data_IF_350469033240
#
_entry.id   IF_350469033240
#
_cell.length_a   1.000
_cell.length_b   1.000
_cell.length_c   1.000
_cell.angle_alpha   90.00
_cell.angle_beta   90.00
_cell.angle_gamma   90.00
#
_symmetry.space_group_name_H-M   'P 1'
#
loop_
_entity.id
_entity.type
_entity.pdbx_description
1 polymer ?
#
# COMPACT_ATOMS: atom_id res chain seq x y z
N UNK A 1 -11.72 -54.89 29.93
CA UNK A 1 -13.73 -54.69 29.32
C UNK A 1 -13.35 -53.36 28.79
N UNK A 2 -13.05 -52.43 29.13
CA UNK A 2 -13.20 -51.27 27.84
C UNK A 2 -13.19 -51.02 26.77
N UNK A 3 -11.39 -51.48 26.37
CA UNK A 3 -10.85 -51.82 25.51
C UNK A 3 -11.55 -52.84 24.26
N UNK A 4 -12.09 -54.05 24.99
CA UNK A 4 -12.76 -54.73 23.99
C UNK A 4 -14.22 -54.38 23.36
N UNK A 5 -14.60 -53.46 24.46
CA UNK A 5 -16.18 -52.76 24.21
C UNK A 5 -15.58 -51.95 22.89
N UNK A 6 -14.38 -51.19 22.80
CA UNK A 6 -14.20 -49.97 21.52
C UNK A 6 -13.90 -51.31 20.51
N UNK A 7 -12.93 -52.12 20.66
CA UNK A 7 -12.40 -52.72 20.04
C UNK A 7 -13.42 -53.77 18.68
N UNK A 8 -14.35 -53.95 19.54
CA UNK A 8 -15.72 -54.79 18.82
C UNK A 8 -16.45 -53.66 18.09
N UNK A 9 -17.15 -52.24 18.70
CA UNK A 9 -17.31 -51.18 18.31
C UNK A 9 -17.15 -51.20 16.86
N UNK A 10 -15.41 -50.51 16.66
CA UNK A 10 -14.74 -50.20 15.66
C UNK A 10 -15.01 -51.92 14.60
N UNK A 11 -14.77 -53.14 14.72
CA UNK A 11 -15.13 -53.82 13.94
C UNK A 11 -16.21 -54.23 13.61
N UNK A 12 -17.58 -54.11 14.05
CA UNK A 12 -18.86 -54.05 13.93
C UNK A 12 -19.42 -52.54 12.77
N UNK A 13 -18.67 -51.45 12.72
CA UNK A 13 -18.53 -49.78 12.12
C UNK A 13 -18.02 -50.36 10.75
N UNK A 14 -16.43 -51.25 11.32
CA UNK A 14 -15.46 -51.43 9.97
C UNK A 14 -16.35 -52.10 8.61
N UNK A 15 -17.41 -53.56 9.47
CA UNK A 15 -18.22 -54.14 8.77
C UNK A 15 -19.16 -53.44 7.93
N UNK A 16 -19.88 -52.84 8.54
CA UNK A 16 -21.09 -52.01 8.18
C UNK A 16 -20.39 -51.12 7.04
N UNK A 17 -19.23 -50.28 7.25
CA UNK A 17 -19.15 -49.03 6.68
C UNK A 17 -18.72 -50.11 4.75
N UNK A 18 -17.66 -51.14 5.09
CA UNK A 18 -17.09 -51.98 3.71
C UNK A 18 -18.71 -53.14 3.07
N UNK A 19 -19.17 -52.87 4.13
CA UNK A 19 -20.61 -53.34 3.08
C UNK A 19 -21.40 -52.21 2.10
N UNK A 20 -22.02 -51.18 2.71
CA UNK A 20 -21.95 -50.21 2.17
C UNK A 20 -21.19 -49.06 1.71
N UNK A 21 -19.48 -49.45 0.81
CA UNK A 21 -18.96 -48.47 0.55
C UNK A 21 -18.74 -47.54 -0.41
N UNK A 22 -20.00 -47.78 -1.06
CA UNK A 22 -20.21 -46.42 -2.35
C UNK A 22 -21.29 -45.60 -1.72
N UNK A 23 -21.72 -45.78 -1.01
CA UNK A 23 -22.89 -45.01 -0.24
C UNK A 23 -22.05 -43.75 0.74
N UNK A 24 -21.24 -44.77 1.78
CA UNK A 24 -20.46 -44.23 2.52
C UNK A 24 -18.99 -42.75 2.10
N UNK A 25 -18.93 -44.08 1.09
CA UNK A 25 -17.62 -43.01 -0.25
C UNK A 25 -18.74 -41.96 -1.00
N UNK A 26 -19.85 -41.78 -1.07
CA UNK A 26 -20.39 -41.04 -2.00
C UNK A 26 -20.97 -39.43 -0.93
N UNK A 27 -21.35 -40.25 0.53
CA UNK A 27 -21.48 -39.26 1.25
C UNK A 27 -20.29 -38.30 1.64
N UNK A 28 -19.15 -39.13 2.00
CA UNK A 28 -17.76 -38.28 2.15
C UNK A 28 -17.11 -37.10 1.04
N UNK A 29 -17.65 -37.73 -0.15
CA UNK A 29 -17.21 -37.06 -1.29
C UNK A 29 -18.07 -35.66 -1.15
N UNK A 30 -18.98 -35.71 -1.37
CA UNK A 30 -20.77 -35.11 -1.08
C UNK A 30 -20.04 -33.75 -0.09
N UNK A 31 -19.56 -34.52 1.47
CA UNK A 31 -19.81 -33.43 2.51
C UNK A 31 -18.36 -32.90 2.03
N UNK A 32 -17.11 -33.27 1.14
CA UNK A 32 -15.96 -32.82 0.99
C UNK A 32 -16.35 -31.48 -0.13
N UNK A 33 -16.94 -31.95 -1.17
CA UNK A 33 -17.64 -30.70 -2.40
C UNK A 33 -17.97 -29.99 -1.48
N UNK A 34 -18.84 -29.94 -0.60
CA UNK A 34 -19.72 -29.00 -0.08
C UNK A 34 -19.00 -27.91 1.22
N UNK A 35 -17.97 -28.88 1.63
CA UNK A 35 -17.09 -28.15 2.46
C UNK A 35 -16.12 -27.07 1.52
N UNK A 36 -15.41 -27.40 0.17
CA UNK A 36 -14.90 -27.04 -0.47
C UNK A 36 -15.56 -26.24 -1.40
N UNK A 37 -16.65 -26.31 -1.82
CA UNK A 37 -17.58 -25.26 -2.12
C UNK A 37 -18.30 -24.09 -1.14
N UNK A 38 -17.74 -24.41 -0.16
CA UNK A 38 -17.97 -23.15 1.56
C UNK A 38 -16.97 -22.35 1.92
N UNK A 39 -15.63 -22.54 0.66
CA UNK A 39 -14.21 -22.14 0.76
C UNK A 39 -14.32 -21.09 -0.05
N UNK A 40 -15.29 -20.95 -0.85
CA UNK A 40 -15.28 -20.07 -1.76
C UNK A 40 -15.87 -18.53 -1.38
N UNK A 41 -16.48 -18.88 -0.34
CA UNK A 41 -17.82 -17.46 0.63
C UNK A 41 -16.31 -16.93 1.77
N UNK A 42 -15.40 -17.55 2.07
CA UNK A 42 -14.12 -17.22 2.70
C UNK A 42 -13.89 -16.07 2.97
N UNK A 43 -13.66 -15.21 4.02
CA UNK A 43 -13.54 -13.53 3.47
C UNK A 43 -12.60 -13.38 4.63
N UNK A 44 -11.41 -13.08 4.07
CA UNK A 44 -10.05 -12.56 4.50
C UNK A 44 -10.17 -11.17 4.92
N UNK A 45 -10.51 -10.55 5.55
CA UNK A 45 -10.38 -9.15 6.50
C UNK A 45 -9.08 -8.97 6.50
N UNK A 46 -8.18 -7.80 6.25
CA UNK A 46 -7.18 -7.28 6.25
C UNK A 46 -7.07 -6.26 7.15
N UNK A 47 -8.21 -5.66 7.64
CA UNK A 47 -8.34 -4.26 8.54
C UNK A 47 -6.98 -4.74 9.91
N UNK A 48 -6.23 -4.01 10.20
CA UNK A 48 -5.92 -4.01 11.67
C UNK A 48 -6.20 -3.74 12.92
N UNK A 49 -7.58 -3.24 12.10
CA UNK A 49 -8.31 -2.08 13.31
C UNK A 49 -9.11 -3.89 14.15
N UNK A 50 -9.29 -5.07 13.45
CA UNK A 50 -9.98 -6.14 13.65
C UNK A 50 -9.01 -6.81 15.07
N UNK A 51 -7.73 -6.92 15.05
CA UNK A 51 -6.39 -6.83 15.90
C UNK A 51 -6.92 -6.37 17.50
N UNK A 52 -7.76 -5.27 17.42
CA UNK A 52 -7.97 -4.95 18.74
C UNK A 52 -8.82 -4.96 19.17
N UNK A 53 -9.05 -4.97 20.51
CA UNK A 53 -10.86 -5.15 21.34
C UNK A 53 -11.54 -3.77 20.73
N UNK A 54 -13.18 -4.30 20.64
CA UNK A 54 -13.78 -3.39 20.19
C UNK A 54 -13.52 -1.76 20.83
N UNK A 55 -13.74 -1.64 21.93
CA UNK A 55 -13.86 -0.81 23.01
C UNK A 55 -12.00 -0.64 23.78
N UNK A 56 -11.25 -0.58 22.33
CA UNK A 56 -9.64 -0.27 22.59
C UNK A 56 -9.37 1.50 22.47
N UNK A 57 -8.67 2.23 23.55
CA UNK A 57 -8.53 3.77 22.97
C UNK A 57 -7.79 3.93 21.90
N UNK A 58 -7.11 2.97 21.60
CA UNK A 58 -6.51 3.25 20.45
C UNK A 58 -7.09 2.95 19.29
N UNK A 59 -8.72 2.55 19.19
CA UNK A 59 -9.52 2.33 17.70
C UNK A 59 -10.05 4.05 18.01
N UNK A 60 -10.64 4.30 19.36
CA UNK A 60 -11.13 5.48 19.35
C UNK A 60 -10.58 7.02 18.84
N UNK A 61 -9.04 7.00 19.16
CA UNK A 61 -8.30 7.81 18.98
C UNK A 61 -7.64 7.76 17.43
N UNK A 62 -7.82 6.60 16.50
CA UNK A 62 -7.78 6.24 15.14
C UNK A 62 -9.23 7.13 14.71
N UNK A 63 -9.92 6.60 14.94
CA UNK A 63 -11.14 7.22 14.74
C UNK A 63 -11.63 9.09 14.77
N UNK A 64 -10.99 9.09 16.00
CA UNK A 64 -10.91 10.84 15.56
C UNK A 64 -9.83 11.64 15.20
N UNK A 65 -9.16 11.22 14.65
CA UNK A 65 -7.56 11.33 13.71
C UNK A 65 -8.55 11.35 12.30
N UNK A 66 -8.87 10.01 11.67
CA UNK A 66 -9.61 10.19 10.65
C UNK A 66 -10.96 10.63 10.66
N UNK A 67 -11.34 11.52 11.56
CA UNK A 67 -12.51 12.74 11.36
C UNK A 67 -11.69 13.96 10.77
N UNK A 68 -10.94 13.88 11.80
CA UNK A 68 -10.47 15.44 11.63
C UNK A 68 -9.03 15.67 10.46
N UNK A 69 -8.48 14.52 10.38
CA UNK A 69 -7.52 15.09 9.01
C UNK A 69 -7.36 14.12 7.64
N UNK A 70 -8.44 13.08 7.79
CA UNK A 70 -9.17 11.98 6.63
C UNK A 70 -9.03 10.74 6.71
N UNK A 71 -7.81 10.15 5.72
CA UNK A 71 -7.36 9.45 5.53
C UNK A 71 -5.67 8.87 6.56
N UNK A 72 -5.11 8.08 6.89
CA UNK A 72 -3.79 7.99 7.60
C UNK A 72 -3.07 7.42 6.74
N UNK A 73 -3.73 6.47 5.61
CA UNK A 73 -2.90 6.14 4.80
C UNK A 73 -1.78 6.56 3.38
N UNK A 74 -0.52 6.11 3.63
CA UNK A 74 0.54 6.63 2.46
C UNK A 74 0.85 5.68 1.94
N UNK A 75 1.09 6.21 0.39
CA UNK A 75 2.56 5.39 -0.06
C UNK A 75 3.85 5.68 -0.28
N UNK A 76 4.55 5.10 -0.27
CA UNK A 76 6.21 5.90 -0.21
C UNK A 76 7.38 5.12 -1.01
N UNK A 77 8.00 6.47 -1.87
CA UNK A 77 8.73 5.46 -2.71
C UNK A 77 10.14 5.72 -2.35
N UNK A 78 10.80 5.37 -1.85
CA UNK A 78 11.99 5.58 -1.51
C UNK A 78 13.29 5.69 -2.49
N UNK A 79 14.33 6.38 -3.15
CA UNK A 79 15.07 6.36 -4.29
C UNK A 79 16.28 7.19 -3.33
N UNK A 80 17.26 5.94 -4.10
CA UNK A 80 18.83 5.74 -3.70
C UNK A 80 19.96 6.08 -4.92
N UNK A 81 20.25 6.82 -4.87
CA UNK A 81 21.31 7.46 -5.45
C UNK A 81 22.46 8.43 -4.94
N UNK A 82 23.47 8.49 -6.19
CA UNK A 82 24.64 9.49 -5.41
C UNK A 82 24.69 10.88 -5.69
N UNK A 83 23.76 11.45 -6.02
CA UNK A 83 23.52 12.39 -6.18
C UNK A 83 22.23 12.99 -6.56
N UNK A 84 20.94 13.23 -6.08
CA UNK A 84 19.98 13.30 -6.28
C UNK A 84 19.59 14.44 -6.84
N UNK A 85 20.34 15.92 -7.08
CA UNK A 85 20.68 16.54 -7.87
C UNK A 85 21.25 16.59 -9.53
N UNK A 86 21.25 15.35 -10.04
CA UNK A 86 21.66 15.76 -11.28
C UNK A 86 20.47 15.25 -12.18
N UNK A 87 20.40 15.52 -13.13
CA UNK A 87 19.44 16.13 -14.59
C UNK A 87 18.60 14.66 -14.29
N UNK A 88 19.25 13.64 -14.53
CA UNK A 88 18.69 12.50 -15.01
C UNK A 88 18.09 11.99 -13.66
N UNK A 89 18.29 11.91 -12.43
CA UNK A 89 17.46 11.78 -11.24
C UNK A 89 16.56 12.58 -10.61
N UNK A 90 16.91 13.80 -11.43
CA UNK A 90 15.50 14.72 -11.12
C UNK A 90 14.69 14.35 -12.16
N UNK A 91 14.68 14.10 -12.78
CA UNK A 91 13.95 13.38 -14.04
C UNK A 91 13.47 12.47 -13.78
N UNK A 92 13.86 11.20 -13.21
CA UNK A 92 13.73 9.63 -12.76
C UNK A 92 12.57 10.21 -11.72
N UNK A 93 13.13 11.25 -10.31
CA UNK A 93 12.11 11.24 -9.69
C UNK A 93 10.72 11.74 -9.80
N UNK A 94 10.68 12.85 -10.97
CA UNK A 94 9.83 13.27 -11.89
C UNK A 94 8.70 12.24 -12.05
N UNK A 95 9.61 11.60 -13.12
CA UNK A 95 8.83 10.41 -13.25
C UNK A 95 8.03 9.31 -12.46
N UNK A 96 8.73 8.99 -11.74
CA UNK A 96 8.27 8.62 -10.58
C UNK A 96 6.95 9.00 -9.49
N UNK A 97 7.26 10.62 -9.57
CA UNK A 97 6.08 10.91 -8.93
C UNK A 97 4.86 11.14 -9.44
N UNK A 98 4.78 11.35 -10.91
CA UNK A 98 3.79 11.09 -12.11
C UNK A 98 3.16 9.98 -12.18
N UNK A 99 4.03 8.88 -11.94
CA UNK A 99 3.25 7.60 -12.29
C UNK A 99 2.54 7.26 -10.95
N UNK A 100 3.16 7.63 -9.95
CA UNK A 100 2.11 7.33 -8.46
C UNK A 100 1.04 7.81 -8.67
N UNK A 101 0.85 9.61 -9.19
CA UNK A 101 -0.84 10.15 -9.30
C UNK A 101 -1.16 9.38 -10.28
N UNK A 102 -0.84 8.47 -11.42
CA UNK A 102 -1.61 8.53 -12.80
C UNK A 102 -2.37 7.20 -12.10
N UNK A 103 -1.25 6.27 -12.11
CA UNK A 103 -1.58 4.73 -11.80
C UNK A 103 -2.07 4.37 -10.23
N UNK A 104 -1.95 5.25 -8.94
CA UNK A 104 -2.61 4.51 -8.40
C UNK A 104 -4.14 5.09 -7.90
N UNK A 105 -5.42 4.34 -7.84
CA UNK A 105 -6.48 4.49 -7.55
C UNK A 105 -6.77 5.60 -6.88
N UNK A 106 -6.05 5.62 -5.76
CA UNK A 106 -6.92 6.07 -4.17
C UNK A 106 -5.40 7.65 -4.70
N UNK A 107 -4.88 8.15 -5.46
CA UNK A 107 -4.45 9.86 -5.38
C UNK A 107 -4.54 10.68 -4.73
N UNK A 108 -4.16 11.38 -4.01
CA UNK A 108 -4.96 12.00 -3.45
C UNK A 108 -3.92 13.47 -3.22
N UNK A 109 -2.99 13.37 -2.48
CA UNK A 109 -2.06 14.19 -2.76
C UNK A 109 -0.28 13.76 -2.44
N UNK A 110 0.29 14.24 -3.54
CA UNK A 110 1.44 13.83 -3.30
C UNK A 110 3.07 15.19 -2.97
N UNK A 111 3.78 14.14 -2.47
CA UNK A 111 4.87 15.50 -1.72
C UNK A 111 5.92 14.70 -2.19
N UNK A 112 6.70 15.35 -3.09
CA UNK A 112 8.54 15.11 -3.58
C UNK A 112 9.55 16.07 -4.07
N UNK A 113 10.97 15.85 -4.15
CA UNK A 113 11.48 16.80 -4.44
C UNK A 113 11.27 17.74 -5.84
N UNK A 114 10.50 17.21 -6.18
CA UNK A 114 10.17 17.78 -7.72
C UNK A 114 8.79 18.37 -7.96
N UNK A 115 7.68 18.15 -6.71
CA UNK A 115 6.80 18.62 -6.14
C UNK A 115 6.68 20.14 -5.21
N UNK A 116 7.68 19.85 -4.99
CA UNK A 116 7.73 21.24 -3.54
C UNK A 116 7.79 22.54 -4.29
N UNK A 117 6.80 23.45 -3.60
CA UNK A 117 6.63 24.94 -3.54
C UNK A 117 7.69 25.74 -3.24
N UNK A 118 8.02 26.70 -3.90
CA UNK A 118 8.95 27.85 -3.40
C UNK A 118 7.98 29.13 -3.61
N UNK A 119 7.88 29.73 -2.51
CA UNK A 119 7.07 31.29 -2.38
C UNK A 119 8.58 32.14 -2.45
N UNK A 120 8.61 33.27 -3.44
CA UNK A 120 9.53 33.98 -3.57
C UNK A 120 8.96 35.36 -3.89
N UNK A 121 9.29 36.38 -2.54
CA UNK A 121 8.80 37.69 -2.27
C UNK A 121 9.59 38.34 -3.43
N UNK A 122 9.22 39.09 -4.24
CA UNK A 122 10.17 39.86 -5.36
C UNK A 122 8.84 41.60 -5.58
N UNK A 123 9.93 42.83 -6.31
CA UNK A 123 8.89 44.10 -5.79
C UNK A 123 7.80 44.01 -6.67
N UNK A 124 7.27 42.78 -7.64
CA UNK A 124 5.89 43.14 -8.33
C UNK A 124 5.12 41.94 -7.53
N UNK A 125 5.66 41.28 -6.29
CA UNK A 125 4.13 40.54 -5.17
C UNK A 125 5.29 39.18 -5.11
N UNK A 126 3.98 38.75 -4.72
CA UNK A 126 5.02 37.27 -4.29
C UNK A 126 4.37 36.11 -5.56
N UNK A 127 5.09 35.28 -6.25
CA UNK A 127 5.73 34.45 -6.87
C UNK A 127 5.73 32.91 -6.45
N UNK A 128 4.92 31.91 -6.69
CA UNK A 128 5.10 30.70 -6.69
C UNK A 128 5.14 30.08 -7.37
N UNK A 129 6.51 29.43 -7.43
CA UNK A 129 7.23 28.38 -8.54
C UNK A 129 7.99 26.90 -7.40
N UNK A 130 8.10 25.66 -8.66
CA UNK A 130 8.16 24.73 -7.81
C UNK A 130 9.71 25.02 -7.89
N UNK A 131 10.76 24.15 -6.82
CA UNK A 131 11.96 24.36 -6.85
C UNK A 131 12.53 23.57 -7.70
N UNK A 132 12.02 22.70 -8.03
CA UNK A 132 12.60 21.97 -9.67
C UNK A 132 11.52 22.27 -10.28
N UNK A 133 12.28 23.15 -12.18
CA UNK A 133 11.47 23.86 -12.91
C UNK A 133 11.08 22.08 -13.44
N UNK A 134 9.80 22.51 -14.84
CA UNK A 134 9.44 21.49 -15.40
C UNK A 134 10.13 21.07 -16.21
N UNK A 135 11.17 22.04 -17.00
CA UNK A 135 12.06 21.51 -17.79
C UNK A 135 13.83 21.43 -16.50
N UNK A 136 14.44 20.51 -16.66
CA UNK A 136 15.38 20.48 -15.85
C UNK A 136 16.63 20.73 -16.48
N UNK A 137 17.10 21.74 -16.05
CA UNK A 137 18.19 22.42 -16.69
C UNK A 137 19.30 21.03 -16.55
N UNK A 138 20.34 21.36 -17.40
CA UNK A 138 21.74 20.33 -18.10
C UNK A 138 23.09 21.53 -16.79
N UNK A 139 23.19 22.74 -17.09
CA UNK A 139 23.96 23.08 -16.05
C UNK A 139 23.88 23.28 -15.17
N UNK A 140 24.94 22.25 -14.41
CA UNK A 140 25.96 22.43 -13.08
C UNK A 140 25.24 23.84 -12.17
N UNK A 141 25.45 24.76 -12.75
CA UNK A 141 25.36 25.97 -11.86
C UNK A 141 23.78 25.84 -11.10
N UNK A 142 22.64 25.87 -12.50
CA UNK A 142 21.57 25.87 -12.00
C UNK A 142 21.01 24.49 -10.83
N UNK A 143 21.41 23.46 -11.58
CA UNK A 143 21.76 22.30 -10.61
C UNK A 143 21.44 22.64 -9.08
N UNK A 144 23.19 23.30 -8.61
CA UNK A 144 23.56 23.54 -7.69
C UNK A 144 22.61 24.75 -7.17
N UNK A 145 21.79 25.53 -7.30
CA UNK A 145 20.97 26.39 -7.23
C UNK A 145 19.96 25.65 -6.72
N UNK A 146 18.72 24.86 -7.52
CA UNK A 146 18.03 23.86 -7.29
C UNK A 146 18.62 22.90 -5.75
N UNK A 147 19.59 22.61 -5.69
CA UNK A 147 20.08 22.15 -4.35
C UNK A 147 19.98 23.10 -3.24
N UNK A 148 21.08 24.49 -3.52
CA UNK A 148 20.48 25.15 -2.31
C UNK A 148 19.09 25.49 -2.15
N UNK A 149 18.10 25.86 -3.05
CA UNK A 149 16.40 26.31 -2.82
C UNK A 149 16.11 24.94 -2.16
N UNK A 150 16.04 23.90 -2.43
CA UNK A 150 15.75 22.17 -1.47
C UNK A 150 16.18 22.77 -0.04
N UNK A 151 17.16 22.90 0.35
CA UNK A 151 18.00 23.12 1.63
C UNK A 151 17.65 24.28 2.40
N UNK A 152 17.39 25.34 1.32
CA UNK A 152 16.53 26.43 2.29
C UNK A 152 15.73 26.83 2.95
N UNK A 153 15.11 25.42 3.19
CA UNK A 153 13.34 25.16 3.47
C UNK A 153 13.63 23.56 4.76
N UNK A 154 14.51 23.68 5.63
CA UNK A 154 15.19 22.37 6.33
C UNK A 154 14.58 21.60 7.15
N UNK A 155 12.64 21.99 7.45
CA UNK A 155 11.85 20.93 8.53
C UNK A 155 10.90 20.57 6.62
N UNK A 156 11.49 20.88 5.68
CA UNK A 156 10.71 19.91 4.01
C UNK A 156 11.55 19.54 3.41
N UNK A 157 13.20 19.90 3.31
CA UNK A 157 14.56 19.30 2.99
C UNK A 157 14.81 17.60 4.27
N UNK A 158 14.75 18.21 5.22
CA UNK A 158 15.14 17.02 6.47
C UNK A 158 14.32 15.92 6.14
N UNK A 159 12.69 16.09 5.58
CA UNK A 159 11.87 15.04 6.04
C UNK A 159 11.91 14.57 4.34
N UNK A 160 12.27 14.90 3.21
CA UNK A 160 12.12 14.39 1.87
C UNK A 160 13.40 13.66 0.84
N UNK A 161 14.63 14.22 1.63
CA UNK A 161 16.01 14.19 1.17
C UNK A 161 17.10 14.28 2.39
N UNK A 162 17.67 12.96 2.19
CA UNK A 162 19.46 13.26 2.90
C UNK A 162 20.17 14.09 3.11
N UNK A 163 20.82 14.90 4.11
CA UNK A 163 21.40 15.65 4.15
C UNK A 163 22.84 15.64 2.93
N UNK A 164 22.96 14.34 2.52
CA UNK A 164 24.02 13.81 1.93
C UNK A 164 23.87 14.33 0.08
N UNK A 165 22.82 14.04 -0.20
CA UNK A 165 21.47 14.09 -0.96
C UNK A 165 21.37 12.79 -1.93
N UNK A 166 21.85 11.62 -1.62
CA UNK A 166 21.65 10.52 -1.66
C UNK A 166 20.61 9.71 -1.78
N UNK A 167 19.43 9.99 -0.60
CA UNK A 167 17.79 9.33 -0.55
C UNK A 167 17.37 10.83 -0.95
N UNK A 168 15.58 10.47 -1.34
CA UNK A 168 14.97 11.09 -1.71
C UNK A 168 13.12 10.57 -1.69
N UNK A 169 12.32 10.67 -0.94
CA UNK A 169 11.34 10.01 -0.59
C UNK A 169 10.47 10.64 -1.80
N UNK A 170 9.92 9.63 -1.94
CA UNK A 170 7.74 10.47 -2.83
C UNK A 170 7.10 10.04 -1.82
N UNK A 171 6.08 10.32 -1.23
CA UNK A 171 5.06 10.78 -0.18
C UNK A 171 3.92 10.80 -1.41
N UNK A 172 2.92 10.09 -1.50
CA UNK A 172 1.64 9.57 -1.37
C UNK A 172 0.70 9.89 -0.25
N UNK A 173 -0.24 11.00 -0.20
CA UNK A 173 -1.74 10.58 0.62
C UNK A 173 -2.58 9.97 -0.06
N UNK A 174 -3.08 9.01 0.02
CA UNK A 174 -4.21 8.53 -0.38
C UNK A 174 -5.20 8.57 0.77
N UNK A 175 -6.33 9.26 -0.67
CA UNK A 175 -7.93 9.45 0.07
C UNK A 175 -8.70 8.12 0.84
N UNK A 176 -9.38 8.53 1.39
CA UNK A 176 -10.13 7.52 1.99
C UNK A 176 -10.68 6.47 1.17
N UNK A 177 -10.33 5.52 2.28
CA UNK A 177 -11.05 3.94 1.19
C UNK A 177 -11.96 3.70 2.12
N UNK A 178 -12.97 3.09 0.61
CA UNK A 178 -14.68 2.96 1.06
C UNK A 178 -14.35 1.91 2.17
N UNK A 179 -15.83 1.79 2.62
CA UNK A 179 -15.83 0.75 3.88
C UNK A 179 -16.24 -0.95 2.78
N UNK A 180 -15.59 -1.16 4.07
CA UNK A 180 -16.09 -2.79 3.95
C UNK A 180 -16.81 -3.16 3.02
N UNK A 181 -18.31 -2.64 3.75
CA UNK A 181 -19.55 -2.81 3.45
C UNK A 181 -19.63 -2.73 1.68
N UNK A 182 -18.91 -1.91 0.87
CA UNK A 182 -18.73 -1.39 -0.34
C UNK A 182 -17.99 -2.38 -1.13
N UNK A 183 -16.58 -2.71 -0.71
CA UNK A 183 -16.15 -3.21 -2.11
C UNK A 183 -16.03 -4.82 -1.51
N UNK A 184 -16.40 -5.08 -0.30
CA UNK A 184 -16.23 -6.60 -0.19
C UNK A 184 -17.73 -7.50 -0.61
N UNK A 185 -17.64 -7.18 -2.31
CA UNK A 185 -19.14 -7.63 -2.40
C UNK A 185 -18.70 -8.78 -3.57
N UNK A 186 -19.25 -9.62 -3.96
CA UNK A 186 -19.13 -10.37 -5.00
C UNK A 186 -18.03 -11.50 -4.73
N UNK A 187 -17.30 -12.22 -5.70
CA UNK A 187 -16.58 -13.70 -5.75
C UNK A 187 -15.00 -12.81 -5.59
N UNK A 188 -13.99 -13.09 -4.50
CA UNK A 188 -12.84 -12.93 -4.63
C UNK A 188 -12.80 -11.35 -4.51
N UNK A 189 -13.44 -10.84 -3.56
CA UNK A 189 -12.95 -9.04 -3.48
C UNK A 189 -11.34 -9.14 -3.00
N UNK A 190 -11.22 -7.62 -3.68
CA UNK A 190 -9.64 -7.08 -3.42
C UNK A 190 -9.93 -6.32 -2.24
N UNK A 191 -9.26 -5.88 -1.35
CA UNK A 191 -9.12 -4.90 -0.89
C UNK A 191 -8.78 -3.50 -1.13
N UNK A 192 -8.99 -2.70 -1.03
CA UNK A 192 -8.21 -1.15 -1.63
C UNK A 192 -6.66 -1.26 -1.06
N UNK A 193 -6.78 -1.37 0.18
CA UNK A 193 -5.07 -2.13 0.50
C UNK A 193 -4.42 -2.85 -0.61
N UNK A 194 -4.91 -3.70 -0.52
CA UNK A 194 -4.17 -5.05 -1.81
C UNK A 194 -4.12 -4.34 -2.65
N UNK A 195 -5.29 -3.76 -3.39
CA UNK A 195 -5.04 -3.27 -4.50
C UNK A 195 -3.83 -2.36 -5.05
N UNK A 196 -3.61 -0.93 -4.16
CA UNK A 196 -3.10 -0.11 -3.56
C UNK A 196 -1.44 -0.42 -3.34
N UNK A 197 -1.51 -1.66 -2.91
CA UNK A 197 0.23 -2.22 -2.65
C UNK A 197 0.36 -3.01 -3.99
N UNK A 198 -0.23 -3.53 -5.28
CA UNK A 198 0.24 -3.92 -6.25
C UNK A 198 0.23 -3.02 -7.05
N UNK A 199 -0.51 -2.24 -7.47
CA UNK A 199 -0.21 -0.67 -8.31
C UNK A 199 0.96 -0.11 -7.62
N UNK A 200 1.33 0.11 -6.71
CA UNK A 200 2.87 0.47 -5.80
C UNK A 200 3.96 -0.29 -6.67
N UNK A 201 3.69 -1.85 -6.85
CA UNK A 201 4.71 -2.45 -6.78
C UNK A 201 5.16 -2.16 -8.25
N UNK A 202 3.67 -2.09 -9.47
CA UNK A 202 4.45 -1.88 -10.53
C UNK A 202 5.34 -0.43 -10.58
N UNK A 203 5.72 0.53 -10.11
CA UNK A 203 6.15 2.16 -9.56
C UNK A 203 7.45 1.28 -9.15
N UNK A 204 7.88 0.34 -8.40
CA UNK A 204 9.04 -0.28 -7.82
C UNK A 204 9.76 -0.44 -9.33
N UNK A 205 9.24 -1.54 -10.35
CA UNK A 205 9.73 -2.16 -11.60
C UNK A 205 10.00 -1.26 -12.26
N UNK A 206 9.62 -0.04 -12.53
CA UNK A 206 9.71 1.37 -13.46
C UNK A 206 11.44 1.67 -12.85
N UNK A 207 11.45 1.72 -11.68
CA UNK A 207 12.65 2.66 -10.73
C UNK A 207 14.07 1.40 -11.32
N UNK A 208 13.20 0.13 -11.51
CA UNK A 208 14.79 -1.03 -11.59
C UNK A 208 14.95 -1.32 -12.83
N UNK A 209 14.17 -0.97 -13.78
CA UNK A 209 14.53 -0.82 -15.16
C UNK A 209 15.39 0.31 -15.48
N UNK A 210 14.65 1.27 -15.09
CA UNK A 210 15.56 2.85 -15.52
C UNK A 210 17.10 3.35 -15.09
N UNK A 211 17.66 2.34 -14.32
CA UNK A 211 18.88 2.43 -13.55
C UNK A 211 20.27 1.63 -14.79
#
# INVERSE_FOLDING_TARGET
>A
MKVERINNWFALCSKRMMRNRWVVLGGFILILAIGVSGLRYFKVSASWEDYFLEDDPMLVKTEEFKEIFGNDNFAAVLTRCDNSFTKDNLELIRELTNEMVDSLSYADKITSLTDIEFMMGGEDGIAIEQIVPDTIPTDPKQLEEIRRKAYMKPHVAERLISKDGTLSWIILKLRTFPEDSIWNKGKNPVSPEVLTGNELDHIRRIGQNGG
#
